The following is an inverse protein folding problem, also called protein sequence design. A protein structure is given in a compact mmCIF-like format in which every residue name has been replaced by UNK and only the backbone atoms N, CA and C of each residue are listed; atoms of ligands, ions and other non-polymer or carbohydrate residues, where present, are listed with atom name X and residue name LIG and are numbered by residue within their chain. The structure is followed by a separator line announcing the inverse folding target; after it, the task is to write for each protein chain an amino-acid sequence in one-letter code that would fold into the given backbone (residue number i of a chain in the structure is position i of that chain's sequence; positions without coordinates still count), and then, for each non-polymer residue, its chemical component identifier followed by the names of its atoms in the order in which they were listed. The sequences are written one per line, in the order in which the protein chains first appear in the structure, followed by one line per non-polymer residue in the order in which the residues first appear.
data_IF_160161127074
#
_entry.id   IF_160161127074
#
_cell.length_a   1.000
_cell.length_b   1.000
_cell.length_c   1.000
_cell.angle_alpha   90.00
_cell.angle_beta   90.00
_cell.angle_gamma   90.00
#
_symmetry.space_group_name_H-M   'P 1'
#
loop_
_entity.id
_entity.type
_entity.pdbx_description
1 polymer ?
#
# COMPACT_ATOMS: atom_id res chain seq x y z
N UNK A 1 -19.90 72.68 27.55
CA UNK A 1 -20.34 72.29 26.12
C UNK A 1 -19.70 70.96 25.40
N UNK A 2 -18.18 70.96 25.39
CA UNK A 2 -17.01 70.12 24.93
C UNK A 2 -16.97 68.60 25.68
N UNK A 3 -17.26 69.05 27.16
CA UNK A 3 -16.52 67.67 27.66
C UNK A 3 -18.15 67.26 28.05
N UNK A 4 -19.03 66.81 27.41
CA UNK A 4 -19.96 65.92 27.52
C UNK A 4 -20.11 65.21 26.02
N UNK A 5 -19.88 66.27 24.98
CA UNK A 5 -19.14 65.52 23.97
C UNK A 5 -18.39 64.59 23.46
N UNK A 6 -17.11 64.91 24.04
CA UNK A 6 -15.48 63.96 24.29
C UNK A 6 -15.93 63.37 25.30
N UNK A 7 -16.89 62.94 26.08
CA UNK A 7 -17.18 61.77 27.09
C UNK A 7 -18.02 60.94 26.36
N UNK A 8 -19.14 61.52 25.09
CA UNK A 8 -19.23 60.24 24.21
C UNK A 8 -18.76 60.15 23.30
N UNK A 9 -17.48 60.64 22.40
CA UNK A 9 -16.90 60.05 21.75
C UNK A 9 -15.82 59.08 22.29
N UNK A 10 -15.38 59.39 23.56
CA UNK A 10 -14.98 58.24 23.95
C UNK A 10 -15.53 56.90 24.66
N UNK A 11 -16.75 57.12 24.50
CA UNK A 11 -17.73 55.74 24.85
C UNK A 11 -18.04 54.96 23.67
N UNK A 12 -18.06 55.82 22.33
CA UNK A 12 -18.26 55.07 21.20
C UNK A 12 -17.11 54.24 20.68
N UNK A 13 -15.62 54.88 21.05
CA UNK A 13 -14.71 54.35 20.70
C UNK A 13 -14.38 52.67 21.38
N UNK A 14 -14.36 53.39 22.62
CA UNK A 14 -14.37 51.94 23.65
C UNK A 14 -15.67 51.00 23.07
N UNK A 15 -16.98 51.39 22.88
CA UNK A 15 -17.72 50.31 22.07
C UNK A 15 -17.17 49.53 20.93
N UNK A 16 -16.78 50.74 19.82
CA UNK A 16 -16.17 50.06 18.60
C UNK A 16 -14.70 49.14 18.83
N UNK A 17 -14.14 49.76 20.01
CA UNK A 17 -12.77 49.00 20.03
C UNK A 17 -13.16 47.30 20.50
N UNK A 18 -14.58 47.19 21.45
CA UNK A 18 -15.02 46.00 22.17
C UNK A 18 -15.74 45.30 21.15
N UNK A 19 -16.30 45.38 19.72
CA UNK A 19 -16.68 45.06 18.99
C UNK A 19 -15.30 44.39 18.04
N UNK A 20 -14.41 45.48 17.65
CA UNK A 20 -13.91 44.62 16.37
C UNK A 20 -12.11 43.82 17.38
N UNK A 21 -12.41 44.23 18.24
CA UNK A 21 -10.95 43.56 19.11
C UNK A 21 -11.24 41.86 18.88
N UNK A 22 -12.81 41.29 19.01
CA UNK A 22 -12.31 39.74 18.85
C UNK A 22 -12.17 39.12 17.56
N UNK A 23 -12.99 40.33 16.79
CA UNK A 23 -12.93 40.29 14.88
C UNK A 23 -10.97 40.33 14.58
N UNK A 24 -10.74 41.19 15.15
CA UNK A 24 -9.48 41.33 14.98
C UNK A 24 -8.86 40.18 15.49
N UNK A 25 -8.75 39.76 16.81
CA UNK A 25 -8.10 38.54 16.90
C UNK A 25 -8.66 36.98 16.31
N UNK A 26 -9.61 37.10 15.87
CA UNK A 26 -10.35 36.03 15.02
C UNK A 26 -9.61 35.94 13.80
N UNK A 27 -9.33 36.69 12.96
CA UNK A 27 -8.53 36.88 11.71
C UNK A 27 -7.53 37.26 11.70
N UNK A 28 -6.73 37.87 13.18
CA UNK A 28 -4.90 37.31 13.14
C UNK A 28 -4.25 36.23 13.64
N UNK A 29 -5.12 35.15 14.30
CA UNK A 29 -4.69 34.12 14.44
C UNK A 29 -4.17 33.10 13.09
N UNK A 30 -4.95 32.91 12.32
CA UNK A 30 -4.20 31.67 11.36
C UNK A 30 -3.15 33.18 10.54
N UNK A 31 -3.20 33.96 10.54
CA UNK A 31 -2.36 34.98 10.02
C UNK A 31 -0.85 34.54 11.12
N UNK A 32 -0.79 34.36 12.54
CA UNK A 32 -0.01 34.04 12.79
C UNK A 32 0.17 32.51 13.56
N UNK A 33 -0.69 32.25 12.85
CA UNK A 33 -0.59 30.35 13.18
C UNK A 33 0.30 29.66 11.59
N UNK A 34 1.11 30.62 10.71
CA UNK A 34 1.74 30.28 10.25
C UNK A 34 3.37 30.94 10.42
N UNK A 35 3.81 31.46 11.25
CA UNK A 35 4.86 31.70 11.78
C UNK A 35 5.32 31.56 13.05
N UNK A 36 4.25 31.02 13.67
CA UNK A 36 4.76 31.21 15.53
C UNK A 36 4.47 29.47 15.48
N UNK A 37 4.82 28.68 15.41
CA UNK A 37 5.19 27.26 15.60
C UNK A 37 3.75 26.64 15.97
N UNK A 38 2.71 26.49 16.05
CA UNK A 38 1.71 25.72 16.18
C UNK A 38 1.84 24.40 15.42
N UNK A 39 0.87 23.70 16.42
CA UNK A 39 1.46 21.74 15.99
C UNK A 39 1.27 21.15 15.05
N UNK A 40 0.88 21.76 14.26
CA UNK A 40 1.10 21.52 12.12
C UNK A 40 2.28 21.73 11.79
N UNK A 41 3.39 22.91 12.27
CA UNK A 41 4.00 23.05 11.56
C UNK A 41 5.28 22.18 12.09
N UNK A 42 5.35 21.83 13.47
CA UNK A 42 6.34 20.77 13.83
C UNK A 42 6.40 19.19 12.75
N UNK A 43 5.05 19.03 12.67
CA UNK A 43 4.76 18.06 11.35
C UNK A 43 5.47 17.94 10.32
N UNK A 44 5.32 18.91 9.19
CA UNK A 44 5.97 19.94 8.40
C UNK A 44 7.56 19.47 8.68
N UNK A 45 7.97 20.12 8.79
CA UNK A 45 9.39 20.36 9.35
C UNK A 45 10.07 19.32 9.68
N UNK A 46 9.39 18.16 10.51
CA UNK A 46 10.06 17.05 10.18
C UNK A 46 9.75 15.74 9.53
N UNK A 47 8.87 15.77 8.52
CA UNK A 47 8.57 15.10 6.96
C UNK A 47 9.91 15.60 6.81
N UNK A 48 10.99 15.07 6.91
CA UNK A 48 11.83 14.72 5.59
C UNK A 48 11.41 15.54 4.21
N UNK A 49 12.76 16.35 3.97
CA UNK A 49 12.27 17.41 2.51
C UNK A 49 12.84 15.73 1.88
N UNK A 50 12.24 14.80 1.80
CA UNK A 50 11.74 13.09 0.51
C UNK A 50 10.93 13.48 0.19
N UNK A 51 10.87 14.88 -0.84
CA UNK A 51 9.87 15.15 -1.65
C UNK A 51 10.29 14.02 -2.86
N UNK A 52 10.45 12.79 -2.22
CA UNK A 52 10.57 11.84 -3.80
C UNK A 52 9.08 11.18 -3.39
N UNK A 53 8.33 11.44 -4.32
CA UNK A 53 7.10 10.41 -4.28
C UNK A 53 8.03 8.91 -4.47
N UNK A 54 7.51 8.32 -3.37
CA UNK A 54 7.83 7.00 -3.46
C UNK A 54 7.11 6.33 -4.42
N UNK A 55 7.94 6.22 -5.86
CA UNK A 55 7.03 5.64 -7.09
C UNK A 55 7.50 4.50 -6.63
N UNK A 56 6.63 3.76 -6.17
CA UNK A 56 6.96 2.25 -5.83
C UNK A 56 7.51 1.46 -7.23
N UNK A 57 8.48 1.41 -7.24
CA UNK A 57 9.67 0.30 -8.23
C UNK A 57 8.82 -0.93 -7.97
N UNK A 58 8.11 -1.42 -9.04
CA UNK A 58 7.24 -2.44 -9.37
C UNK A 58 8.45 -3.84 -8.97
N UNK A 59 8.45 -4.38 -8.41
CA UNK A 59 9.51 -5.60 -7.85
C UNK A 59 9.29 -7.17 -9.15
N UNK A 60 10.40 -6.61 -9.21
CA UNK A 60 10.44 -8.05 -10.67
C UNK A 60 10.56 -9.10 -9.79
N UNK A 61 9.12 -10.17 -9.64
CA UNK A 61 9.67 -11.39 -9.55
C UNK A 61 10.68 -11.96 -10.41
N UNK A 62 10.90 -13.02 -9.21
CA UNK A 62 12.13 -14.16 -9.79
C UNK A 62 11.57 -15.19 -9.19
N UNK A 63 12.22 -16.38 -10.24
CA UNK A 63 12.49 -17.77 -9.96
C UNK A 63 12.52 -18.15 -8.82
N UNK A 64 13.07 -17.58 -7.74
CA UNK A 64 13.71 -17.43 -6.30
C UNK A 64 12.32 -17.63 -5.52
N UNK A 65 11.53 -16.17 -6.09
CA UNK A 65 10.18 -16.11 -5.22
C UNK A 65 9.15 -16.99 -5.30
N UNK A 66 9.20 -17.94 -6.58
CA UNK A 66 8.36 -18.39 -7.18
C UNK A 66 8.51 -20.31 -6.53
N UNK A 67 9.49 -20.34 -6.53
CA UNK A 67 10.32 -21.43 -5.24
C UNK A 67 9.96 -21.50 -4.00
N UNK A 68 10.30 -19.95 -3.37
CA UNK A 68 9.63 -19.81 -2.29
C UNK A 68 8.17 -20.13 -1.77
N UNK A 69 7.00 -19.58 -2.75
CA UNK A 69 5.80 -19.67 -2.74
C UNK A 69 5.50 -21.21 -2.17
N UNK A 70 6.38 -22.17 -3.02
CA UNK A 70 6.26 -23.79 -3.03
C UNK A 70 6.85 -24.12 -1.55
N UNK A 71 7.91 -23.73 -0.95
CA UNK A 71 8.12 -23.54 0.43
C UNK A 71 7.27 -23.45 1.73
N UNK A 72 7.05 -22.45 1.22
CA UNK A 72 5.51 -21.75 2.30
C UNK A 72 4.40 -22.05 2.12
N UNK A 73 4.09 -22.77 1.51
CA UNK A 73 2.69 -23.49 0.93
C UNK A 73 2.41 -24.87 2.04
N UNK A 74 1.35 -24.60 2.74
CA UNK A 74 0.79 -25.19 3.54
C UNK A 74 -0.73 -26.17 2.96
N UNK A 75 -1.16 -26.92 4.00
CA UNK A 75 -2.56 -27.53 3.65
C UNK A 75 -3.80 -26.74 3.89
N UNK A 76 -3.28 -25.18 4.25
CA UNK A 76 -4.37 -24.43 4.04
C UNK A 76 -4.43 -23.46 2.72
N UNK A 77 -3.24 -23.61 1.66
CA UNK A 77 -3.47 -22.62 0.67
C UNK A 77 -4.41 -22.97 0.23
N UNK A 78 -4.71 -21.72 -0.25
CA UNK A 78 -6.02 -20.97 -1.33
C UNK A 78 -6.14 -21.86 -2.13
N UNK A 79 -7.53 -22.05 -2.65
CA UNK A 79 -7.67 -22.35 -4.12
C UNK A 79 -6.75 -21.85 -5.12
N UNK A 80 -5.85 -21.97 -6.32
CA UNK A 80 -6.08 -23.52 -7.07
C UNK A 80 -5.65 -24.05 -6.48
N UNK A 81 -4.89 -24.31 -5.44
CA UNK A 81 -3.61 -25.25 -5.04
C UNK A 81 -2.88 -25.69 -5.77
N UNK A 82 -2.19 -25.18 -6.91
CA UNK A 82 -1.38 -25.70 -8.01
C UNK A 82 -1.70 -24.52 -9.50
N UNK A 83 0.30 -25.31 -9.17
CA UNK A 83 1.65 -24.13 -9.70
C UNK A 83 1.86 -24.48 -10.78
N UNK A 84 1.65 -24.30 -11.93
CA UNK A 84 1.91 -24.36 -13.32
C UNK A 84 3.49 -23.70 -13.61
N UNK A 85 4.43 -24.28 -14.49
CA UNK A 85 6.13 -23.74 -14.55
C UNK A 85 5.90 -23.74 -16.36
N UNK A 86 5.99 -22.73 -16.97
CA UNK A 86 6.11 -22.34 -17.99
C UNK A 86 7.40 -21.61 -18.80
N UNK A 87 8.36 -22.05 -18.63
CA UNK A 87 9.33 -21.40 -18.40
C UNK A 87 10.25 -21.84 -20.12
N UNK A 88 10.44 -23.12 -20.08
CA UNK A 88 10.74 -23.89 -21.68
C UNK A 88 9.93 -24.30 -22.94
N UNK A 89 9.31 -23.60 -22.77
CA UNK A 89 7.30 -24.06 -23.25
C UNK A 89 6.98 -25.74 -22.92
N UNK A 90 7.07 -26.02 -22.34
CA UNK A 90 6.92 -27.34 -21.83
C UNK A 90 6.20 -27.00 -20.54
N UNK A 91 4.61 -27.03 -20.16
CA UNK A 91 4.08 -26.65 -18.93
C UNK A 91 4.52 -28.15 -18.49
N UNK A 92 4.82 -27.90 -16.80
CA UNK A 92 5.16 -28.31 -15.82
C UNK A 92 4.07 -28.12 -14.48
N UNK A 93 3.44 -29.05 -14.04
CA UNK A 93 2.35 -28.92 -13.00
C UNK A 93 2.59 -29.40 -11.63
N UNK A 94 2.59 -28.18 -10.84
CA UNK A 94 2.85 -29.25 -9.26
C UNK A 94 1.50 -28.67 -8.44
N UNK A 95 0.54 -29.86 -8.37
CA UNK A 95 -0.30 -29.80 -7.21
C UNK A 95 -0.16 -30.09 -5.88
N UNK A 96 -0.12 -28.75 -5.46
CA UNK A 96 -0.47 -28.47 -3.50
C UNK A 96 -1.23 -29.85 -3.31
N UNK A 97 -1.06 -30.97 -3.49
CA UNK A 97 -1.76 -31.93 -2.70
C UNK A 97 -1.30 -32.78 -1.38
N UNK A 98 -1.96 -33.11 -0.81
CA UNK A 98 -1.69 -34.51 0.42
C UNK A 98 -0.32 -35.19 0.09
N UNK A 99 -0.11 -35.57 -1.58
CA UNK A 99 1.36 -36.07 -2.03
C UNK A 99 2.26 -34.94 -1.69
N UNK A 100 1.80 -33.92 -2.39
CA UNK A 100 2.80 -33.35 -2.18
C UNK A 100 3.43 -32.66 -1.08
N UNK A 101 2.52 -32.77 -0.20
CA UNK A 101 3.00 -32.76 1.67
C UNK A 101 3.37 -33.56 2.34
N UNK A 102 3.48 -35.14 1.51
CA UNK A 102 4.26 -36.32 2.20
C UNK A 102 5.71 -36.59 1.43
N UNK A 103 5.96 -36.04 0.09
CA UNK A 103 6.83 -36.00 -0.45
C UNK A 103 7.35 -34.40 -0.74
N UNK A 104 7.41 -33.39 0.35
CA UNK A 104 7.86 -32.32 -0.21
C UNK A 104 9.07 -32.28 -0.37
N UNK A 105 10.22 -32.39 0.41
CA UNK A 105 11.73 -32.44 -0.26
C UNK A 105 11.99 -32.77 -1.45
N UNK A 106 11.17 -34.01 -2.19
CA UNK A 106 11.51 -34.07 -3.39
C UNK A 106 10.99 -33.64 -4.57
N UNK A 107 9.56 -33.18 -3.96
CA UNK A 107 9.05 -31.95 -5.02
C UNK A 107 9.68 -30.69 -5.07
N UNK A 108 10.04 -30.00 -3.37
CA UNK A 108 10.96 -29.14 -4.53
C UNK A 108 12.14 -29.12 -4.73
N UNK A 109 12.97 -30.45 -4.68
CA UNK A 109 13.84 -30.30 -5.37
C UNK A 109 13.51 -30.90 -7.05
N UNK A 110 12.62 -31.72 -7.45
CA UNK A 110 12.46 -31.26 -8.61
C UNK A 110 12.11 -30.17 -9.23
N UNK A 111 11.26 -29.16 -8.89
CA UNK A 111 11.09 -27.68 -9.00
C UNK A 111 11.74 -27.01 -9.01
N UNK A 112 13.16 -26.80 -8.08
CA UNK A 112 14.32 -26.78 -8.27
C UNK A 112 14.74 -26.89 -9.51
N UNK A 113 15.01 -28.03 -9.78
CA UNK A 113 15.90 -28.39 -11.06
C UNK A 113 15.29 -27.83 -12.63
N UNK A 114 14.26 -27.64 -12.40
CA UNK A 114 13.46 -27.15 -13.75
C UNK A 114 13.70 -25.75 -14.18
N UNK A 115 13.91 -24.83 -13.03
CA UNK A 115 13.50 -23.06 -12.81
C UNK A 115 15.47 -23.13 -12.94
N UNK A 116 15.74 -21.97 -13.58
CA UNK A 116 16.72 -21.45 -13.70
C UNK A 116 17.09 -20.39 -12.82
N UNK A 117 18.04 -20.41 -11.69
CA UNK A 117 18.40 -19.70 -10.94
C UNK A 117 17.86 -18.13 -11.19
N UNK A 118 17.62 -17.29 -10.42
CA UNK A 118 17.16 -15.74 -10.29
C UNK A 118 16.96 -15.32 -11.61
N UNK A 119 15.94 -15.73 -12.30
CA UNK A 119 15.26 -15.51 -13.81
C UNK A 119 14.30 -14.67 -13.34
N UNK A 120 14.22 -13.63 -13.97
CA UNK A 120 12.72 -12.99 -13.99
C UNK A 120 11.55 -13.09 -14.38
N UNK A 121 10.42 -13.59 -13.86
CA UNK A 121 9.20 -14.30 -14.08
C UNK A 121 8.09 -13.03 -14.45
N UNK A 122 6.76 -13.61 -14.73
CA UNK A 122 6.07 -13.35 -14.25
C UNK A 122 4.80 -14.16 -13.97
N UNK A 123 4.17 -13.83 -12.77
CA UNK A 123 3.05 -15.27 -11.56
C UNK A 123 1.76 -14.54 -12.78
N UNK A 124 0.76 -15.03 -13.37
CA UNK A 124 -0.43 -14.92 -13.76
C UNK A 124 -1.07 -16.16 -13.07
N UNK A 125 -2.31 -15.65 -13.03
CA UNK A 125 -3.47 -16.11 -12.61
C UNK A 125 -4.53 -16.68 -13.32
N UNK A 126 -4.39 -18.17 -13.71
CA UNK A 126 -5.02 -18.26 -14.92
C UNK A 126 -6.94 -18.81 -14.34
N UNK A 127 -8.03 -18.10 -14.57
CA UNK A 127 -9.37 -18.33 -14.02
C UNK A 127 -9.90 -18.96 -15.63
N UNK A 128 -10.76 -19.97 -15.35
CA UNK A 128 -11.34 -20.76 -16.49
C UNK A 128 -12.56 -22.14 -15.85
N UNK A 129 -13.40 -22.90 -16.73
CA UNK A 129 -13.69 -23.48 -16.23
C UNK A 129 -13.31 -24.90 -15.61
N UNK A 130 -13.60 -24.94 -14.25
CA UNK A 130 -12.84 -26.18 -13.34
C UNK A 130 -13.15 -27.51 -13.77
N UNK A 131 -12.06 -28.22 -13.30
CA UNK A 131 -12.21 -29.66 -13.73
C UNK A 131 -13.66 -30.13 -13.31
N UNK A 132 -14.34 -29.86 -12.25
CA UNK A 132 -15.43 -30.32 -11.92
C UNK A 132 -16.50 -29.77 -12.58
N UNK A 133 -17.74 -30.24 -13.20
CA UNK A 133 -18.89 -29.57 -13.70
C UNK A 133 -19.61 -28.34 -13.07
N UNK A 134 -18.93 -28.15 -11.95
CA UNK A 134 -20.02 -26.95 -11.30
C UNK A 134 -19.47 -25.76 -11.36
N UNK A 135 -18.92 -25.05 -11.93
CA UNK A 135 -18.35 -23.64 -12.43
C UNK A 135 -17.20 -23.31 -12.99
N UNK A 136 -16.86 -21.53 -13.10
CA UNK A 136 -15.76 -21.24 -13.56
C UNK A 136 -14.76 -21.25 -12.22
N UNK A 137 -13.85 -20.78 -12.17
CA UNK A 137 -13.13 -20.54 -10.90
C UNK A 137 -11.43 -20.81 -11.47
N UNK A 138 -10.83 -20.48 -10.48
CA UNK A 138 -9.26 -19.85 -10.12
C UNK A 138 -8.70 -21.83 -10.89
N UNK A 139 -7.79 -21.99 -11.54
CA UNK A 139 -7.38 -23.04 -12.26
C UNK A 139 -6.16 -23.52 -12.04
N UNK A 140 -4.96 -22.46 -11.90
CA UNK A 140 -3.76 -22.82 -11.40
C UNK A 140 -2.62 -20.74 -11.52
N UNK A 141 -1.73 -21.18 -10.62
CA UNK A 141 -0.54 -19.73 -10.69
C UNK A 141 0.17 -20.25 -11.89
N UNK A 142 0.06 -19.51 -12.93
CA UNK A 142 1.54 -19.60 -14.07
C UNK A 142 2.59 -18.64 -14.36
N UNK A 143 3.59 -19.42 -13.71
CA UNK A 143 5.09 -18.74 -13.96
C UNK A 143 5.68 -18.92 -14.89
N UNK A 144 5.21 -17.72 -15.77
CA UNK A 144 6.21 -18.01 -17.31
C UNK A 144 6.82 -16.45 -17.39
N UNK A 145 7.69 -16.75 -18.58
CA UNK A 145 8.82 -15.56 -18.59
C UNK A 145 7.95 -14.29 -19.76
#
# INVERSE_FOLDING_TARGET
MNEADDAFDLMTLIMALAIFTPIMIYCAVPLFQGHVGGFGVQIEKTALETESEIIPTARVLTTNDALMMLVVADRYTPEPRKIRLNMTGTPQEFPIDDAFFTNKELMLQEARSLLPLSTPVQLSLFAGPRSDPSGTGMRFWEIHR
#
